data_IF_714377558545
#
_entry.id   IF_714377558545
#
_cell.length_a   1.000
_cell.length_b   1.000
_cell.length_c   1.000
_cell.angle_alpha   90.00
_cell.angle_beta   90.00
_cell.angle_gamma   90.00
#
_symmetry.space_group_name_H-M   'P 1'
#
loop_
_entity.id
_entity.type
_entity.pdbx_description
1 polymer ?
#
# COMPACT_ATOMS: atom_id res chain seq x y z
N UNK A 1 29.44 -7.16 10.09
CA UNK A 1 28.30 -6.80 10.31
C UNK A 1 27.00 -7.75 9.63
N UNK A 2 26.21 -8.68 9.93
CA UNK A 2 25.59 -9.49 9.25
C UNK A 2 24.20 -8.73 8.78
N UNK A 3 24.49 -8.05 6.82
CA UNK A 3 23.67 -8.16 5.85
C UNK A 3 22.86 -9.02 6.16
N UNK A 4 21.55 -9.04 7.07
CA UNK A 4 20.62 -9.98 7.15
C UNK A 4 19.79 -9.37 5.88
N UNK A 5 19.50 -9.89 5.05
CA UNK A 5 18.11 -9.48 4.20
C UNK A 5 17.41 -9.56 5.26
N UNK A 6 16.84 -7.83 4.91
CA UNK A 6 15.29 -7.53 5.82
C UNK A 6 14.63 -7.66 5.40
N UNK A 7 14.14 -8.53 5.12
CA UNK A 7 13.00 -9.13 5.07
C UNK A 7 11.99 -8.56 5.23
N UNK A 8 10.52 -7.40 4.75
CA UNK A 8 9.83 -6.49 4.79
C UNK A 8 9.10 -7.09 6.47
N UNK A 9 9.48 -6.67 7.36
CA UNK A 9 8.44 -7.17 8.54
C UNK A 9 7.57 -5.85 8.19
N UNK A 10 6.16 -6.32 8.84
CA UNK A 10 5.20 -5.64 9.04
C UNK A 10 5.63 -5.70 10.98
N UNK A 11 5.65 -4.10 10.91
CA UNK A 11 5.83 -3.52 12.83
C UNK A 11 4.55 -3.19 12.98
N UNK A 12 4.01 -3.35 14.06
CA UNK A 12 2.96 -2.82 14.64
C UNK A 12 2.92 -1.34 15.19
N UNK A 13 2.34 0.12 15.13
CA UNK A 13 2.81 1.37 15.36
C UNK A 13 2.98 1.56 17.21
N UNK A 14 3.23 2.68 17.33
CA UNK A 14 3.95 2.53 18.52
C UNK A 14 2.74 3.55 18.99
N UNK A 15 2.04 3.99 18.25
CA UNK A 15 0.95 5.34 17.98
C UNK A 15 -0.14 5.65 17.61
N UNK A 16 -1.12 5.50 17.85
CA UNK A 16 -2.32 5.29 16.65
C UNK A 16 -3.12 6.65 16.90
N UNK A 17 -3.13 7.69 16.18
CA UNK A 17 -4.75 8.86 16.06
C UNK A 17 -5.61 8.02 15.52
N UNK A 18 -6.83 8.52 15.85
CA UNK A 18 -8.47 8.12 15.34
C UNK A 18 -9.09 9.27 14.84
N UNK A 19 -8.68 9.47 13.53
CA UNK A 19 -10.07 10.30 12.91
C UNK A 19 -11.31 9.80 12.89
N UNK A 20 -12.02 10.39 12.80
CA UNK A 20 -13.73 10.22 11.82
C UNK A 20 -13.96 10.99 10.89
N UNK A 21 -14.45 10.96 10.62
CA UNK A 21 -15.20 12.08 9.41
C UNK A 21 -16.71 12.12 10.00
N UNK A 22 -17.19 13.70 10.42
CA UNK A 22 -18.65 14.06 10.42
C UNK A 22 -18.98 14.94 9.52
N UNK A 23 -19.24 14.80 8.33
CA UNK A 23 -19.78 15.37 7.68
C UNK A 23 -21.30 15.13 6.97
N UNK A 24 -21.98 15.79 6.20
CA UNK A 24 -23.53 15.67 6.12
C UNK A 24 -23.60 14.47 5.32
N UNK A 25 -22.36 13.65 4.71
CA UNK A 25 -22.49 12.41 3.70
C UNK A 25 -22.79 11.27 4.70
N UNK A 26 -21.74 11.55 5.60
CA UNK A 26 -22.11 10.16 7.20
C UNK A 26 -22.98 10.38 7.71
N UNK A 27 -24.11 11.45 7.94
CA UNK A 27 -25.35 11.39 8.52
C UNK A 27 -26.05 10.19 8.86
N UNK A 28 -25.87 9.25 7.38
CA UNK A 28 -27.05 8.23 7.51
C UNK A 28 -26.69 7.04 8.78
N UNK A 29 -25.12 7.06 8.73
CA UNK A 29 -24.12 6.34 9.42
C UNK A 29 -24.53 6.06 11.07
N UNK A 30 -24.59 7.63 11.33
CA UNK A 30 -24.73 8.12 13.07
C UNK A 30 -26.34 8.32 13.40
N UNK A 31 -27.15 7.83 12.46
CA UNK A 31 -28.58 7.73 12.89
C UNK A 31 -28.37 7.52 14.41
N UNK A 32 -29.23 8.43 15.21
CA UNK A 32 -29.12 8.28 16.96
C UNK A 32 -30.21 7.02 17.10
N UNK A 33 -29.86 6.19 18.12
CA UNK A 33 -30.41 4.81 18.83
C UNK A 33 -31.30 4.07 17.73
N UNK A 34 -30.11 3.70 16.50
CA UNK A 34 -30.42 2.71 15.62
C UNK A 34 -28.69 2.07 15.39
N UNK A 35 -29.12 0.73 15.97
CA UNK A 35 -27.97 -0.65 15.39
C UNK A 35 -27.58 -0.21 14.09
N UNK A 36 -26.11 -0.35 13.83
CA UNK A 36 -25.69 -0.45 12.20
C UNK A 36 -24.48 -1.03 12.06
N UNK A 37 -24.35 -1.57 11.47
CA UNK A 37 -22.98 -2.51 11.04
C UNK A 37 -21.51 -1.47 11.42
N UNK A 38 -22.10 -0.04 10.83
CA UNK A 38 -21.10 0.90 10.70
C UNK A 38 -20.58 1.29 12.43
N UNK A 39 -21.81 1.68 13.50
CA UNK A 39 -21.42 1.86 14.18
C UNK A 39 -20.69 0.45 15.61
N UNK A 40 -21.04 -0.62 15.05
CA UNK A 40 -20.67 -2.24 15.51
C UNK A 40 -19.17 -1.72 15.24
N UNK A 41 -18.79 -2.05 14.14
CA UNK A 41 -17.02 -2.22 13.24
C UNK A 41 -16.50 -1.12 14.16
N UNK A 42 -16.54 -0.10 13.41
CA UNK A 42 -15.75 1.47 13.65
C UNK A 42 -15.54 1.05 15.35
N UNK A 43 -16.55 0.89 16.32
CA UNK A 43 -16.12 0.88 17.87
C UNK A 43 -15.21 -0.70 18.25
N UNK A 44 -15.41 -1.60 17.26
CA UNK A 44 -14.48 -3.06 17.65
C UNK A 44 -13.19 -2.68 17.29
N UNK A 45 -13.55 -1.57 16.00
CA UNK A 45 -12.03 -1.62 15.34
C UNK A 45 -11.08 -0.25 15.85
N UNK A 46 -11.87 0.89 16.93
CA UNK A 46 -11.21 1.76 17.35
C UNK A 46 -10.81 1.20 18.92
N UNK A 47 -11.79 0.45 19.92
CA UNK A 47 -11.40 -0.56 20.97
C UNK A 47 -10.23 -1.13 20.81
N UNK A 48 -10.16 -2.12 20.08
CA UNK A 48 -8.96 -2.88 19.76
C UNK A 48 -8.03 -2.38 19.16
N UNK A 49 -7.81 -1.20 19.16
CA UNK A 49 -6.67 -0.25 19.21
C UNK A 49 -6.51 0.58 20.45
N UNK A 50 -7.64 0.51 21.26
CA UNK A 50 -7.37 1.32 22.00
C UNK A 50 -5.82 1.66 22.91
N UNK A 51 -5.26 0.45 23.50
CA UNK A 51 -4.45 0.32 23.66
C UNK A 51 -2.48 1.25 23.32
N UNK A 52 -3.04 1.63 22.09
CA UNK A 52 -1.97 2.31 21.60
C UNK A 52 -2.36 3.82 21.14
N UNK A 53 -3.61 4.41 21.73
CA UNK A 53 -4.04 5.70 21.41
C UNK A 53 -3.52 6.66 22.45
N UNK A 54 -4.03 8.21 22.37
CA UNK A 54 -3.86 8.84 23.12
C UNK A 54 -5.05 9.13 24.29
N UNK A 55 -6.26 8.25 23.85
CA UNK A 55 -7.68 7.73 24.81
C UNK A 55 -8.64 8.90 23.95
N UNK A 56 -7.97 9.22 22.52
CA UNK A 56 -9.13 10.28 21.75
C UNK A 56 -9.62 9.56 20.88
N UNK A 57 -10.39 10.38 20.02
CA UNK A 57 -11.42 10.22 18.94
C UNK A 57 -11.45 12.04 18.59
N UNK A 58 -10.21 11.95 16.97
CA UNK A 58 -10.61 13.02 16.23
C UNK A 58 -11.58 13.34 15.38
N UNK A 59 -12.75 14.24 15.62
CA UNK A 59 -13.90 14.63 14.45
C UNK A 59 -13.33 15.29 13.33
N UNK A 60 -13.54 15.20 12.08
CA UNK A 60 -13.19 15.86 10.83
C UNK A 60 -14.72 16.32 10.31
N UNK A 61 -14.54 17.92 10.16
CA UNK A 61 -15.44 18.37 9.91
C UNK A 61 -15.65 19.54 9.10
N UNK A 62 -16.09 20.61 8.86
CA UNK A 62 -16.15 21.72 7.77
C UNK A 62 -15.19 21.99 7.05
N UNK A 63 -15.01 20.95 5.98
CA UNK A 63 -13.60 21.43 4.85
C UNK A 63 -12.14 20.67 5.41
N UNK A 64 -12.40 19.89 6.25
CA UNK A 64 -11.35 19.03 6.55
C UNK A 64 -10.79 19.06 7.89
N UNK A 65 -11.24 20.63 8.79
CA UNK A 65 -10.66 20.76 9.77
C UNK A 65 -11.02 19.52 11.04
N UNK A 66 -9.72 19.60 12.19
CA UNK A 66 -9.93 19.17 13.00
C UNK A 66 -10.61 19.67 14.60
N UNK A 67 -11.70 18.64 14.46
CA UNK A 67 -12.50 19.34 15.50
C UNK A 67 -12.14 19.31 17.14
N UNK A 68 -12.82 19.68 18.10
CA UNK A 68 -12.68 19.39 19.51
C UNK A 68 -12.29 17.85 20.11
N UNK A 69 -11.51 16.82 19.94
CA UNK A 69 -11.31 15.34 20.44
C UNK A 69 -12.20 15.25 21.21
N UNK A 70 -12.77 14.07 21.02
CA UNK A 70 -13.61 13.26 21.94
C UNK A 70 -12.56 11.80 22.54
N UNK A 71 -13.25 11.74 24.45
CA UNK A 71 -12.99 11.05 25.07
C UNK A 71 -13.21 9.41 24.17
N UNK A 72 -12.27 8.70 23.67
CA UNK A 72 -12.58 7.50 22.99
C UNK A 72 -13.38 6.67 24.09
N UNK A 73 -13.98 6.36 25.61
CA UNK A 73 -14.50 6.03 26.57
C UNK A 73 -16.21 6.47 25.98
N UNK A 74 -16.21 7.71 26.05
CA UNK A 74 -17.65 8.60 25.65
C UNK A 74 -17.85 8.55 23.92
N UNK A 75 -16.87 7.78 23.00
CA UNK A 75 -16.91 8.40 21.50
C UNK A 75 -18.39 7.36 21.55
N UNK A 76 -18.39 5.80 21.76
CA UNK A 76 -19.60 4.94 21.34
C UNK A 76 -20.89 5.69 21.95
N UNK A 77 -20.82 6.40 23.09
CA UNK A 77 -22.24 6.72 23.70
C UNK A 77 -22.56 7.78 22.54
N UNK A 78 -21.26 9.02 22.27
CA UNK A 78 -21.88 10.11 21.35
C UNK A 78 -22.51 9.29 20.28
N UNK A 79 -21.61 8.96 19.32
CA UNK A 79 -22.09 7.84 18.39
C UNK A 79 -23.25 7.19 18.17
N UNK A 80 -23.46 6.77 19.50
CA UNK A 80 -24.96 5.97 19.42
C UNK A 80 -25.97 6.72 19.42
N UNK A 81 -25.96 8.16 20.58
CA UNK A 81 -26.83 9.59 20.38
C UNK A 81 -27.06 10.31 19.39
N UNK A 82 -26.21 9.60 18.06
CA UNK A 82 -26.54 10.95 16.68
C UNK A 82 -25.77 12.44 17.00
N UNK A 83 -24.69 12.05 18.00
CA UNK A 83 -24.15 13.60 17.98
C UNK A 83 -22.95 13.76 17.16
N UNK A 84 -22.85 13.05 16.57
CA UNK A 84 -21.71 13.27 15.07
C UNK A 84 -22.97 13.90 13.42
N UNK A 85 -23.57 13.88 13.77
CA UNK A 85 -24.97 14.44 12.42
C UNK A 85 -24.65 15.78 12.39
N UNK A 86 -24.05 15.99 10.97
CA UNK A 86 -24.00 17.38 10.98
C UNK A 86 -24.54 17.99 9.13
N UNK A 87 -24.42 19.14 8.90
CA UNK A 87 -24.17 19.87 7.49
C UNK A 87 -23.50 20.16 6.84
N UNK A 88 -22.12 20.09 7.19
CA UNK A 88 -20.79 19.74 6.85
C UNK A 88 -20.50 19.56 5.68
N UNK A 89 -19.93 20.21 4.24
CA UNK A 89 -19.53 19.45 3.23
C UNK A 89 -18.06 18.91 3.49
N UNK A 90 -17.74 18.18 2.80
CA UNK A 90 -16.43 16.95 2.97
C UNK A 90 -15.43 17.40 2.00
N UNK A 91 -14.54 17.85 2.31
CA UNK A 91 -12.79 18.25 1.82
C UNK A 91 -11.88 17.33 2.20
N UNK A 92 -11.89 16.08 1.34
CA UNK A 92 -11.08 14.84 1.57
C UNK A 92 -9.52 15.39 1.28
N UNK A 93 -8.81 16.22 0.20
CA UNK A 93 -7.47 16.35 -0.15
C UNK A 93 -7.44 17.31 1.53
N UNK A 94 -7.98 18.65 2.56
CA UNK A 94 -7.37 19.01 3.25
C UNK A 94 -7.50 17.97 4.85
N UNK A 95 -8.16 17.18 4.53
CA UNK A 95 -8.54 15.80 5.76
C UNK A 95 -7.10 15.46 5.47
N UNK A 96 -6.58 15.03 4.45
CA UNK A 96 -5.49 13.93 4.30
C UNK A 96 -4.93 14.73 4.51
N UNK A 97 -4.21 15.97 4.26
CA UNK A 97 -3.04 17.11 4.55
C UNK A 97 -2.96 17.21 5.77
N UNK A 98 -3.90 17.93 6.46
CA UNK A 98 -4.17 18.08 7.94
C UNK A 98 -3.75 16.65 9.05
N UNK A 99 -4.00 15.66 8.85
CA UNK A 99 -3.94 14.30 9.21
C UNK A 99 -2.49 14.44 8.82
N UNK A 100 -1.59 14.20 7.86
CA UNK A 100 -0.29 13.94 7.75
C UNK A 100 0.75 15.34 8.24
N UNK A 101 0.11 16.16 8.30
CA UNK A 101 0.80 17.26 9.27
C UNK A 101 0.73 17.01 10.75
N UNK A 102 -0.28 15.93 11.11
CA UNK A 102 -0.39 16.18 12.19
C UNK A 102 0.23 14.41 13.49
N UNK A 103 1.25 13.74 12.05
CA UNK A 103 2.01 12.13 12.32
C UNK A 103 3.02 12.93 12.39
N UNK A 104 3.39 11.93 13.70
CA UNK A 104 5.01 11.61 13.26
C UNK A 104 5.70 9.86 12.97
N UNK A 105 5.90 10.49 11.48
CA UNK A 105 6.46 8.88 10.86
C UNK A 105 7.68 8.55 11.61
N UNK A 106 8.37 9.18 11.91
CA UNK A 106 10.15 9.17 13.09
C UNK A 106 9.48 8.39 14.08
N UNK A 107 8.24 8.52 15.13
CA UNK A 107 7.63 7.54 16.14
C UNK A 107 7.07 6.55 16.01
N UNK A 108 7.26 6.20 14.40
CA UNK A 108 6.14 5.04 14.51
C UNK A 108 4.71 5.20 14.76
N UNK A 109 4.58 6.64 14.45
CA UNK A 109 2.48 6.78 14.57
C UNK A 109 2.16 6.97 13.40
N UNK A 110 1.27 6.56 13.58
CA UNK A 110 -0.46 5.41 12.28
C UNK A 110 -0.82 6.91 12.46
N UNK A 111 -1.81 7.46 11.39
CA UNK A 111 -3.62 8.02 11.81
C UNK A 111 -4.46 6.82 11.28
N UNK A 112 -5.86 6.63 11.79
CA UNK A 112 -6.94 6.20 10.53
C UNK A 112 -8.07 6.56 10.93
N UNK A 113 -8.36 6.97 9.52
CA UNK A 113 -9.36 7.65 9.18
C UNK A 113 -10.59 7.09 8.85
N UNK A 114 -11.65 7.57 9.43
CA UNK A 114 -13.01 6.56 8.77
C UNK A 114 -13.83 7.53 8.35
N UNK A 115 -14.12 7.39 7.03
CA UNK A 115 -14.68 8.18 5.89
C UNK A 115 -15.49 7.24 4.90
N UNK A 116 -16.78 7.64 4.11
CA UNK A 116 -17.46 7.46 2.77
C UNK A 116 -16.00 8.11 1.91
N UNK A 117 -15.18 8.85 1.83
CA UNK A 117 -14.37 9.39 0.84
C UNK A 117 -15.53 10.22 0.14
N UNK A 118 -16.51 10.54 0.39
CA UNK A 118 -17.09 11.89 -0.96
C UNK A 118 -16.76 12.93 -0.71
N UNK A 119 -16.27 13.36 -1.75
CA UNK A 119 -15.53 14.77 -1.81
C UNK A 119 -16.68 15.56 -2.33
N UNK A 120 -17.24 16.43 -1.73
CA UNK A 120 -18.23 17.02 -2.43
C UNK A 120 -17.66 18.42 -1.66
N UNK A 121 -17.46 19.21 -2.61
CA UNK A 121 -16.73 21.27 -2.04
C UNK A 121 -18.03 21.79 -2.82
N UNK A 122 -18.09 23.04 -1.79
CA UNK A 122 -18.85 23.71 -1.55
C UNK A 122 -18.51 25.03 -1.94
N UNK A 123 -19.61 26.05 -2.73
CA UNK A 123 -19.57 27.02 -3.10
C UNK A 123 -18.85 27.62 -5.00
N UNK A 124 -18.79 28.48 -5.04
CA UNK A 124 -18.72 29.02 -6.60
C UNK A 124 -17.62 28.26 -7.48
N UNK A 125 -16.84 27.96 -6.74
CA UNK A 125 -15.15 26.64 -6.88
C UNK A 125 -15.51 25.35 -7.00
N UNK A 126 -16.87 24.90 -6.24
CA UNK A 126 -17.04 23.58 -6.34
C UNK A 126 -16.60 22.40 -7.44
N UNK A 127 -17.35 23.11 -8.76
CA UNK A 127 -17.14 22.57 -9.76
C UNK A 127 -15.27 22.08 -10.17
N UNK A 128 -14.22 23.41 -9.96
CA UNK A 128 -13.22 23.58 -10.31
C UNK A 128 -12.51 22.88 -9.65
N UNK A 129 -12.70 22.52 -8.11
CA UNK A 129 -12.10 21.90 -7.18
C UNK A 129 -12.14 20.00 -7.30
N UNK A 130 -13.79 20.16 -7.69
CA UNK A 130 -13.68 18.48 -8.31
C UNK A 130 -12.85 18.22 -9.32
N UNK A 131 -12.41 19.39 -10.14
CA UNK A 131 -11.58 18.50 -11.72
C UNK A 131 -10.00 18.31 -10.71
N UNK A 132 -9.49 19.35 -10.17
CA UNK A 132 -8.80 19.66 -9.24
C UNK A 132 -8.17 18.45 -8.28
N UNK A 133 -9.36 17.69 -8.35
CA UNK A 133 -8.99 16.92 -6.94
C UNK A 133 -8.20 15.88 -6.97
N UNK A 134 -8.00 15.26 -7.97
CA UNK A 134 -6.81 13.83 -8.65
C UNK A 134 -5.69 14.81 -8.42
N UNK A 135 -5.37 15.35 -8.72
CA UNK A 135 -4.19 16.66 -8.81
C UNK A 135 -3.62 16.64 -7.56
N UNK A 136 -4.64 17.61 -6.67
CA UNK A 136 -4.51 17.86 -5.28
C UNK A 136 -3.45 16.60 -4.52
N UNK A 137 -4.26 15.23 -4.84
CA UNK A 137 -4.08 14.29 -3.98
C UNK A 137 -3.03 13.97 -4.31
N UNK A 138 -2.28 13.89 -5.76
CA UNK A 138 -1.36 13.40 -6.21
C UNK A 138 0.05 14.41 -5.81
N UNK A 139 -0.27 15.74 -5.52
CA UNK A 139 0.28 16.35 -4.70
C UNK A 139 0.61 16.70 -3.39
N UNK A 140 -0.26 16.21 -2.52
CA UNK A 140 -0.07 15.75 -1.07
C UNK A 140 0.74 14.88 -0.86
N UNK A 141 0.44 13.73 -1.40
CA UNK A 141 1.38 12.06 -1.26
C UNK A 141 2.47 12.16 -2.14
N UNK A 142 2.78 12.96 -3.40
CA UNK A 142 4.42 13.46 -3.86
C UNK A 142 4.94 14.31 -2.82
N UNK A 143 4.25 15.09 -2.01
CA UNK A 143 5.40 16.25 -1.72
C UNK A 143 5.40 15.73 0.16
N UNK A 144 5.12 14.24 0.28
CA UNK A 144 5.33 13.36 1.61
C UNK A 144 5.36 11.78 1.01
N UNK A 145 6.65 11.84 0.91
CA UNK A 145 7.26 10.83 0.63
C UNK A 145 7.32 9.67 1.50
N UNK A 146 7.48 10.24 2.65
CA UNK A 146 7.73 9.09 4.00
C UNK A 146 6.29 8.42 3.97
N UNK A 147 5.02 9.18 3.59
CA UNK A 147 4.03 8.72 4.00
C UNK A 147 3.22 7.81 3.22
N UNK A 148 3.19 6.33 3.95
CA UNK A 148 2.50 5.19 3.02
C UNK A 148 1.10 5.25 3.36
N UNK A 149 0.19 5.00 2.27
CA UNK A 149 -1.24 4.70 2.93
C UNK A 149 -1.53 3.44 2.28
N UNK A 150 -2.82 3.03 3.30
CA UNK A 150 -3.26 1.40 3.19
C UNK A 150 -5.00 1.92 3.16
N UNK A 151 -5.65 1.21 3.04
CA UNK A 151 -7.06 0.63 2.80
C UNK A 151 -7.52 -0.51 3.32
N UNK A 152 -8.87 0.03 4.36
CA UNK A 152 -10.04 -1.32 4.10
C UNK A 152 -11.25 -0.41 3.99
N UNK A 153 -11.66 -1.12 3.15
CA UNK A 153 -13.24 -0.89 2.78
C UNK A 153 -14.04 -1.51 3.10
N UNK A 154 -14.97 -1.43 4.23
CA UNK A 154 -15.91 -2.13 4.60
C UNK A 154 -17.78 -1.17 4.13
N UNK A 155 -18.82 -2.31 4.32
CA UNK A 155 -20.38 -1.73 4.80
C UNK A 155 -21.09 -1.25 5.26
N UNK A 156 -22.34 -1.13 5.41
CA UNK A 156 -22.97 -0.80 6.27
C UNK A 156 -24.32 -0.23 5.90
N UNK A 157 -25.64 -0.37 6.51
CA UNK A 157 -26.65 -0.07 6.23
C UNK A 157 -26.66 1.66 6.88
N UNK A 158 -26.81 2.22 5.47
CA UNK A 158 -27.10 3.67 5.69
C UNK A 158 -28.65 4.16 6.00
N UNK A 159 -28.91 5.15 7.05
CA UNK A 159 -30.25 5.56 6.81
C UNK A 159 -31.21 6.49 7.29
N UNK A 160 -32.03 6.85 6.38
CA UNK A 160 -32.60 8.24 5.86
C UNK A 160 -33.23 9.15 7.25
N UNK A 161 -33.13 10.08 7.56
CA UNK A 161 -33.56 11.02 8.75
C UNK A 161 -34.68 10.46 9.34
N UNK A 162 -35.30 9.75 8.82
CA UNK A 162 -36.89 9.12 9.65
C UNK A 162 -36.50 7.99 10.12
N UNK A 163 -35.02 6.99 9.82
CA UNK A 163 -34.71 5.87 10.40
C UNK A 163 -34.51 4.89 9.73
N UNK A 164 -35.81 5.41 8.71
CA UNK A 164 -36.04 3.52 7.12
C UNK A 164 -34.56 3.53 6.57
N UNK A 165 -34.43 2.59 6.34
CA UNK A 165 -33.11 1.84 5.22
C UNK A 165 -33.09 2.61 4.07
N UNK A 166 -31.79 3.52 3.37
CA UNK A 166 -31.67 4.06 2.21
C UNK A 166 -30.78 3.31 1.43
N UNK A 167 -29.83 2.66 2.09
CA UNK A 167 -29.00 1.42 1.22
C UNK A 167 -28.77 0.58 2.29
N UNK A 168 -28.39 -0.62 2.05
CA UNK A 168 -28.27 -2.13 3.02
C UNK A 168 -26.59 -2.26 3.16
N UNK A 169 -26.16 -1.49 2.26
CA UNK A 169 -24.47 -1.95 1.83
C UNK A 169 -24.08 -0.44 1.71
N UNK A 170 -24.06 0.40 1.82
CA UNK A 170 -23.36 1.73 1.98
C UNK A 170 -21.54 1.27 1.88
N UNK A 171 -20.87 1.66 1.40
CA UNK A 171 -19.32 2.03 1.40
C UNK A 171 -18.79 2.73 2.33
N UNK A 172 -17.92 2.79 2.84
CA UNK A 172 -16.78 3.05 3.85
C UNK A 172 -15.62 2.61 3.65
N UNK A 173 -14.72 3.51 4.05
CA UNK A 173 -13.38 3.30 3.92
C UNK A 173 -12.84 3.60 5.54
N UNK A 174 -11.88 2.92 5.73
CA UNK A 174 -11.22 3.03 6.98
C UNK A 174 -9.62 3.43 6.35
N UNK A 175 -9.29 4.70 6.15
CA UNK A 175 -7.83 5.35 5.40
C UNK A 175 -6.82 5.01 6.92
N UNK A 176 -5.49 4.36 6.52
CA UNK A 176 -4.19 4.34 7.51
C UNK A 176 -3.35 5.15 6.57
N UNK A 177 -2.93 5.96 7.39
CA UNK A 177 -1.71 6.67 7.04
C UNK A 177 -0.35 6.79 8.22
N UNK A 178 1.03 6.68 7.52
CA UNK A 178 1.91 6.02 8.15
C UNK A 178 3.32 5.92 7.73
N UNK A 179 3.88 5.02 8.00
CA UNK A 179 4.97 4.39 7.43
C UNK A 179 4.35 2.70 7.24
N UNK A 180 5.61 2.83 5.84
CA UNK A 180 4.83 1.62 5.19
C UNK A 180 4.69 0.30 6.10
N UNK A 181 5.81 -0.07 6.87
CA UNK A 181 5.61 -1.44 7.94
C UNK A 181 4.13 -1.23 8.42
N UNK A 182 4.43 0.07 9.51
CA UNK A 182 2.94 0.12 10.16
C UNK A 182 1.40 -0.04 9.90
N UNK A 183 1.53 0.50 8.48
CA UNK A 183 0.35 0.82 7.63
C UNK A 183 -0.42 -0.67 7.38
N UNK A 184 0.57 -1.37 6.96
CA UNK A 184 0.53 -2.79 6.61
C UNK A 184 -0.25 -3.75 7.85
N UNK A 185 0.76 -3.50 8.74
CA UNK A 185 0.46 -4.12 10.08
C UNK A 185 -1.01 -4.38 10.50
N UNK A 186 -1.08 -2.64 10.76
CA UNK A 186 -2.54 -2.31 11.42
C UNK A 186 -3.73 -2.14 9.76
N UNK A 187 -3.79 -2.22 9.05
CA UNK A 187 -4.58 -2.69 8.03
C UNK A 187 -4.86 -3.84 8.14
N UNK A 188 -4.12 -5.21 8.52
CA UNK A 188 -4.69 -6.31 8.61
C UNK A 188 -5.53 -6.58 9.69
N UNK A 189 -5.14 -5.80 10.72
CA UNK A 189 -5.74 -5.85 11.92
C UNK A 189 -7.52 -5.27 12.01
N UNK A 190 -7.30 -4.22 11.54
CA UNK A 190 -8.73 -3.43 10.61
C UNK A 190 -9.38 -4.33 9.96
N UNK A 191 -9.10 -5.24 8.94
CA UNK A 191 -9.46 -6.44 8.13
C UNK A 191 -10.13 -7.39 9.04
N UNK A 192 -9.44 -7.86 9.58
CA UNK A 192 -10.09 -8.96 11.15
C UNK A 192 -11.49 -8.55 11.66
N UNK A 193 -11.30 -6.81 12.15
CA UNK A 193 -12.28 -6.54 12.76
C UNK A 193 -13.60 -6.25 11.46
N UNK A 194 -13.32 -5.77 10.30
CA UNK A 194 -14.23 -5.57 9.70
C UNK A 194 -14.92 -7.29 9.35
N UNK A 195 -13.98 -8.17 9.09
CA UNK A 195 -14.61 -9.49 9.09
C UNK A 195 -15.40 -10.10 9.90
N UNK A 196 -14.87 -9.71 11.30
CA UNK A 196 -15.79 -10.45 12.46
C UNK A 196 -17.07 -9.31 12.62
N UNK A 197 -17.22 -8.67 11.86
CA UNK A 197 -18.52 -7.81 11.99
C UNK A 197 -19.38 -8.16 10.77
N UNK A 198 -18.88 -9.25 10.02
CA UNK A 198 -19.41 -9.45 8.61
C UNK A 198 -20.31 -8.05 7.53
N UNK A 199 -18.82 -6.93 7.81
CA UNK A 199 -18.56 -5.80 6.98
C UNK A 199 -17.61 -5.45 5.71
N UNK A 200 -16.74 -6.19 5.79
CA UNK A 200 -15.55 -6.32 5.04
C UNK A 200 -16.20 -6.14 3.81
N UNK A 201 -15.13 -5.54 3.16
CA UNK A 201 -14.99 -6.05 1.65
C UNK A 201 -13.69 -5.89 0.67
N UNK A 202 -12.76 -5.02 0.90
CA UNK A 202 -11.60 -5.34 0.25
C UNK A 202 -10.57 -4.55 0.89
N UNK A 203 -9.26 -4.84 0.82
CA UNK A 203 -8.40 -3.99 1.72
C UNK A 203 -6.80 -4.18 0.95
N UNK A 204 -6.39 -3.00 0.91
CA UNK A 204 -5.01 -2.73 -0.22
C UNK A 204 -4.14 -1.57 0.19
N UNK A 205 -2.68 -1.70 0.17
CA UNK A 205 -2.07 -0.80 0.34
C UNK A 205 -2.14 0.33 -0.84
N UNK A 206 -1.99 1.49 -0.95
CA UNK A 206 -2.39 2.22 -1.71
C UNK A 206 -1.11 3.47 -2.40
N UNK A 207 -0.09 3.73 -1.34
CA UNK A 207 0.74 4.55 -1.26
C UNK A 207 1.66 4.21 -0.96
N UNK A 208 2.84 2.97 -1.09
CA UNK A 208 4.02 2.32 -0.02
C UNK A 208 5.05 2.81 -0.22
N UNK A 209 6.18 3.37 0.66
CA UNK A 209 7.09 3.90 0.41
C UNK A 209 7.89 2.59 -0.81
N UNK A 210 8.62 3.81 -1.50
CA UNK A 210 9.37 2.59 -2.34
C UNK A 210 10.76 1.79 -1.55
N UNK A 211 10.92 0.61 -1.69
CA UNK A 211 11.78 0.05 -1.02
C UNK A 211 12.15 -1.16 -1.92
N UNK A 212 13.99 -1.31 -2.17
CA UNK A 212 14.49 -2.14 -2.75
C UNK A 212 13.93 -3.29 -2.27
N UNK A 213 13.77 -4.83 -3.05
CA UNK A 213 13.12 -5.32 -2.94
C UNK A 213 14.12 -6.54 -1.63
N UNK A 214 14.20 -7.13 -0.47
CA UNK A 214 15.40 -7.79 -0.47
C UNK A 214 15.69 -9.23 -1.40
N UNK A 215 16.89 -9.00 -1.19
CA UNK A 215 17.33 -9.94 -2.57
C UNK A 215 18.50 -11.34 -2.09
N UNK A 216 18.19 -12.53 -2.55
CA UNK A 216 19.39 -13.05 -2.44
C UNK A 216 20.02 -13.77 -3.32
N UNK A 217 21.42 -14.13 -4.14
CA UNK A 217 21.26 -14.99 -5.16
C UNK A 217 21.87 -16.22 -4.61
N UNK A 218 20.98 -16.99 -5.48
CA UNK A 218 20.84 -18.50 -5.21
C UNK A 218 21.68 -19.39 -6.23
N UNK A 219 21.81 -19.08 -7.48
CA UNK A 219 22.27 -19.73 -7.98
C UNK A 219 23.32 -19.37 -9.57
N UNK A 220 24.69 -20.00 -9.51
CA UNK A 220 25.64 -18.95 -10.76
C UNK A 220 26.45 -19.94 -11.14
N UNK A 221 25.99 -20.15 -12.45
CA UNK A 221 26.73 -20.33 -13.62
C UNK A 221 27.71 -20.16 -14.30
N UNK A 222 28.75 -21.27 -14.61
CA UNK A 222 30.22 -20.51 -14.88
C UNK A 222 30.72 -19.94 -13.80
N UNK A 223 30.36 -19.57 -12.51
CA UNK A 223 31.12 -19.00 -11.37
C UNK A 223 31.00 -19.03 -9.91
N UNK A 224 31.01 -18.96 -9.20
CA UNK A 224 30.66 -19.18 -7.75
C UNK A 224 30.57 -17.68 -6.76
N UNK A 225 29.60 -17.77 -6.25
CA UNK A 225 29.11 -16.51 -5.45
C UNK A 225 30.24 -16.94 -4.29
N UNK A 226 30.51 -15.42 -3.52
CA UNK A 226 31.41 -15.42 -2.73
C UNK A 226 30.96 -16.41 -1.24
N UNK A 227 31.95 -16.83 -0.77
CA UNK A 227 31.43 -17.44 0.57
C UNK A 227 31.18 -16.25 2.14
N UNK A 228 32.07 -15.42 1.46
CA UNK A 228 32.31 -14.31 2.50
C UNK A 228 32.04 -12.72 1.71
N UNK A 229 32.08 -12.21 2.92
CA UNK A 229 31.62 -10.65 2.55
C UNK A 229 32.39 -10.00 1.40
N UNK A 230 31.87 -8.84 0.18
CA UNK A 230 30.48 -9.36 0.36
C UNK A 230 29.74 -10.18 -0.32
N UNK A 231 28.41 -10.58 -0.15
CA UNK A 231 27.53 -11.38 -0.30
C UNK A 231 26.93 -11.29 -1.28
N UNK A 232 27.15 -10.02 -2.28
CA UNK A 232 26.80 -9.90 -4.19
C UNK A 232 28.21 -9.92 -5.00
N UNK A 233 29.05 -10.56 -4.65
CA UNK A 233 30.53 -10.70 -5.54
C UNK A 233 30.35 -12.26 -6.15
N UNK A 234 30.13 -12.47 -7.11
CA UNK A 234 30.49 -13.82 -7.71
C UNK A 234 31.70 -13.41 -8.57
N UNK A 235 32.50 -14.64 -8.61
CA UNK A 235 33.78 -14.99 -8.96
C UNK A 235 34.21 -16.17 -10.32
N UNK A 236 33.86 -15.55 -11.08
CA UNK A 236 34.41 -16.53 -12.14
C UNK A 236 35.16 -17.47 -12.52
N UNK A 237 34.87 -18.49 -13.20
CA UNK A 237 36.18 -19.72 -12.96
C UNK A 237 35.37 -20.12 -14.75
N UNK A 238 36.83 -20.55 -15.22
CA UNK A 238 36.52 -21.40 -16.76
C UNK A 238 36.15 -20.73 -17.89
N UNK A 239 37.32 -19.19 -18.51
CA UNK A 239 36.45 -19.13 -19.87
C UNK A 239 36.72 -19.89 -21.10
N UNK A 240 37.19 -20.91 -20.72
CA UNK A 240 37.34 -21.93 -21.67
C UNK A 240 36.39 -22.60 -22.36
N UNK A 241 35.16 -22.58 -21.22
CA UNK A 241 33.99 -23.20 -21.70
C UNK A 241 32.32 -21.94 -22.26
N UNK A 242 33.21 -20.61 -21.49
CA UNK A 242 31.45 -19.49 -21.97
C UNK A 242 32.57 -18.71 -21.59
N UNK A 243 32.14 -17.44 -22.57
CA UNK A 243 32.12 -15.80 -22.15
C UNK A 243 31.41 -14.89 -21.34
N UNK A 244 30.18 -16.10 -21.04
CA UNK A 244 29.63 -15.54 -20.29
C UNK A 244 28.73 -16.36 -19.00
N UNK A 245 28.81 -15.61 -17.71
CA UNK A 245 27.93 -16.13 -16.57
C UNK A 245 26.56 -15.79 -16.54
N UNK A 246 25.55 -16.67 -16.10
CA UNK A 246 24.68 -16.34 -14.91
C UNK A 246 24.18 -16.64 -14.08
N UNK A 247 23.01 -16.07 -13.08
CA UNK A 247 22.80 -16.12 -11.72
C UNK A 247 21.42 -16.09 -11.64
N UNK A 248 20.92 -16.60 -10.63
CA UNK A 248 19.44 -16.59 -10.43
C UNK A 248 19.22 -15.55 -9.07
N UNK A 249 18.75 -14.98 -9.34
CA UNK A 249 18.14 -14.18 -7.30
C UNK A 249 17.10 -14.15 -7.12
N UNK A 250 16.66 -14.66 -6.22
CA UNK A 250 15.32 -14.58 -5.11
C UNK A 250 15.02 -12.97 -5.16
N UNK A 251 13.98 -12.62 -5.19
CA UNK A 251 13.40 -11.34 -4.39
C UNK A 251 12.22 -11.76 -4.03
N UNK A 252 11.94 -10.84 -2.47
CA UNK A 252 11.00 -10.70 -1.74
C UNK A 252 10.25 -9.69 -2.03
N UNK A 253 8.93 -9.65 -2.50
CA UNK A 253 7.93 -8.51 -2.52
C UNK A 253 6.69 -8.65 -1.76
N UNK A 254 7.12 -8.80 -0.82
CA UNK A 254 6.21 -8.58 0.37
C UNK A 254 5.91 -7.60 1.24
N UNK A 255 6.55 -6.32 0.76
CA UNK A 255 6.63 -5.49 0.76
C UNK A 255 5.75 -4.14 0.20
N UNK A 256 5.79 -4.82 -0.98
CA UNK A 256 4.96 -4.17 -2.10
C UNK A 256 3.42 -4.21 -2.69
N UNK A 257 2.80 -3.32 -2.39
CA UNK A 257 1.40 -3.34 -2.81
C UNK A 257 1.16 -4.03 -3.80
N UNK A 258 -0.12 -4.98 -4.25
CA UNK A 258 -0.37 -5.68 -5.14
C UNK A 258 0.32 -6.82 -6.07
N UNK A 259 1.79 -6.36 -5.54
CA UNK A 259 2.97 -6.91 -6.79
C UNK A 259 2.87 -8.44 -6.68
N UNK A 260 2.93 -8.97 -4.98
CA UNK A 260 2.84 -10.60 -5.03
C UNK A 260 2.02 -11.60 -5.93
N UNK A 261 1.24 -10.88 -6.30
CA UNK A 261 -0.12 -11.73 -7.30
C UNK A 261 0.29 -11.40 -8.99
N UNK A 262 1.04 -10.50 -9.39
CA UNK A 262 1.26 -10.46 -10.39
C UNK A 262 2.15 -10.16 -11.44
N UNK A 263 3.35 -11.35 -11.97
CA UNK A 263 4.38 -11.87 -12.55
C UNK A 263 4.64 -10.95 -13.84
N UNK A 264 3.32 -10.43 -14.72
CA UNK A 264 3.94 -9.46 -15.72
C UNK A 264 3.91 -8.09 -15.18
N UNK A 265 2.79 -7.51 -14.42
CA UNK A 265 3.91 -6.11 -13.51
C UNK A 265 5.20 -6.25 -13.17
N UNK A 266 5.68 -7.08 -12.85
CA UNK A 266 7.08 -7.18 -12.22
C UNK A 266 8.08 -7.25 -13.39
N UNK A 267 7.63 -8.00 -14.19
CA UNK A 267 8.26 -8.32 -15.69
C UNK A 267 8.65 -7.16 -16.27
N UNK A 268 7.36 -6.19 -16.62
CA UNK A 268 7.39 -4.92 -17.46
C UNK A 268 8.15 -4.10 -16.48
N UNK A 269 8.15 -4.02 -15.57
CA UNK A 269 9.29 -3.07 -14.47
C UNK A 269 10.66 -2.80 -14.15
N UNK A 270 10.99 -4.56 -14.41
CA UNK A 270 12.10 -4.75 -14.19
C UNK A 270 13.24 -4.73 -15.17
N UNK A 271 14.04 -3.91 -14.38
CA UNK A 271 15.58 -3.49 -15.49
C UNK A 271 16.54 -4.18 -14.85
N UNK A 272 17.58 -4.31 -16.18
CA UNK A 272 18.87 -4.69 -15.62
C UNK A 272 20.14 -4.17 -16.66
N UNK A 273 21.22 -3.15 -16.08
CA UNK A 273 22.38 -3.17 -17.26
C UNK A 273 23.72 -3.45 -16.26
N UNK A 274 24.50 -3.67 -17.27
CA UNK A 274 26.26 -3.43 -17.26
C UNK A 274 26.43 -1.84 -16.73
N UNK A 275 27.22 -1.61 -15.77
CA UNK A 275 27.69 -0.15 -15.74
C UNK A 275 28.91 -0.01 -16.70
N UNK A 276 29.88 -1.14 -17.64
CA UNK A 276 30.81 -0.87 -17.85
C UNK A 276 30.63 -1.11 -19.49
N UNK A 277 28.89 -1.44 -20.07
CA UNK A 277 28.38 -1.12 -21.51
C UNK A 277 27.90 -2.53 -21.66
N UNK A 278 28.84 -3.60 -20.98
CA UNK A 278 28.15 -5.15 -21.74
C UNK A 278 26.69 -5.23 -21.83
N UNK A 279 26.05 -6.40 -22.82
CA UNK A 279 24.94 -6.97 -22.74
C UNK A 279 24.43 -7.43 -21.49
N UNK A 280 23.61 -7.53 -20.54
CA UNK A 280 23.12 -8.51 -19.41
C UNK A 280 21.46 -8.44 -19.91
N UNK A 281 21.08 -9.30 -20.52
CA UNK A 281 19.66 -9.91 -20.07
C UNK A 281 19.10 -10.42 -18.66
N UNK A 282 17.71 -10.06 -18.76
CA UNK A 282 16.96 -10.46 -17.12
C UNK A 282 15.58 -10.74 -17.58
N UNK A 283 15.48 -11.50 -17.24
CA UNK A 283 13.99 -12.61 -17.36
C UNK A 283 13.22 -12.84 -15.74
N UNK A 284 12.18 -12.53 -15.95
CA UNK A 284 11.42 -12.95 -14.86
C UNK A 284 11.09 -14.46 -14.89
N UNK A 285 11.67 -15.65 -14.22
CA UNK A 285 11.53 -16.77 -13.97
C UNK A 285 9.88 -17.61 -13.52
N UNK A 286 8.88 -18.25 -14.42
CA UNK A 286 7.73 -18.89 -14.35
C UNK A 286 7.26 -20.55 -13.83
N UNK A 287 6.54 -20.39 -13.41
CA UNK A 287 6.53 -21.91 -13.44
C UNK A 287 6.68 -23.29 -14.15
N UNK A 288 6.50 -22.21 -15.37
CA UNK A 288 6.34 -23.30 -16.62
C UNK A 288 8.03 -23.39 -16.83
N UNK A 289 9.00 -22.82 -16.33
CA UNK A 289 10.82 -22.75 -16.69
C UNK A 289 10.78 -23.93 -15.48
N UNK A 290 10.16 -24.16 -15.01
CA UNK A 290 10.98 -25.24 -14.03
C UNK A 290 11.05 -26.97 -14.71
N UNK A 291 10.21 -27.13 -15.79
CA UNK A 291 10.43 -28.27 -16.68
C UNK A 291 11.50 -28.77 -16.84
N UNK A 292 12.62 -27.94 -17.03
CA UNK A 292 14.51 -27.40 -17.44
C UNK A 292 15.30 -28.42 -16.61
N UNK A 293 15.41 -29.41 -16.81
CA UNK A 293 16.04 -30.89 -15.83
C UNK A 293 16.82 -29.87 -14.65
N UNK A 294 16.62 -29.05 -13.80
CA UNK A 294 17.32 -28.72 -12.59
C UNK A 294 16.76 -28.68 -11.13
N UNK A 295 17.57 -29.86 -10.76
CA UNK A 295 16.97 -29.86 -9.70
C UNK A 295 16.94 -28.81 -8.60
N UNK A 296 18.16 -28.56 -8.89
CA UNK A 296 18.27 -27.16 -7.68
C UNK A 296 17.55 -25.71 -8.11
N UNK A 297 17.00 -25.65 -8.78
CA UNK A 297 16.04 -24.24 -9.55
C UNK A 297 14.38 -24.99 -9.15
N UNK A 298 14.56 -26.76 -9.10
CA UNK A 298 13.07 -26.78 -8.50
C UNK A 298 13.07 -26.85 -7.28
N UNK A 299 13.84 -27.02 -6.51
CA UNK A 299 14.03 -27.12 -5.02
C UNK A 299 13.71 -25.50 -4.24
N UNK A 300 14.20 -24.68 -4.83
CA UNK A 300 14.43 -23.57 -4.27
C UNK A 300 13.29 -22.75 -5.02
N UNK A 301 12.36 -23.10 -5.80
CA UNK A 301 11.31 -22.99 -6.16
C UNK A 301 9.96 -23.32 -5.17
N UNK A 302 9.86 -24.36 -5.11
CA UNK A 302 9.22 -25.33 -3.87
C UNK A 302 9.53 -24.93 -3.15
N UNK A 303 10.57 -23.87 -2.09
CA UNK A 303 10.22 -23.68 -1.03
C UNK A 303 10.22 -21.73 -1.14
N UNK A 304 9.63 -21.20 -2.09
CA UNK A 304 9.16 -19.70 -1.97
C UNK A 304 8.33 -19.44 -1.53
N UNK A 305 8.29 -18.53 -1.14
CA UNK A 305 6.66 -17.99 -0.33
C UNK A 305 6.08 -17.42 -1.65
N UNK A 306 4.57 -16.99 -1.73
CA UNK A 306 3.63 -17.02 -2.76
C UNK A 306 4.35 -15.00 -2.90
N UNK A 307 4.86 -14.21 -2.48
CA UNK A 307 5.93 -13.33 -2.33
C UNK A 307 7.39 -13.31 -3.05
N UNK A 308 7.52 -14.51 -3.31
CA UNK A 308 9.03 -14.53 -3.64
C UNK A 308 8.89 -14.53 -5.03
N UNK A 309 9.27 -13.92 -6.08
CA UNK A 309 9.98 -14.25 -7.03
C UNK A 309 11.35 -14.36 -7.57
N UNK A 310 11.50 -15.35 -8.95
CA UNK A 310 13.01 -15.83 -9.26
C UNK A 310 13.65 -14.93 -10.69
N UNK A 311 14.20 -14.31 -10.32
CA UNK A 311 14.74 -13.49 -11.41
C UNK A 311 16.39 -13.96 -12.09
N UNK A 312 16.38 -14.31 -13.71
CA UNK A 312 17.85 -14.47 -14.01
C UNK A 312 18.01 -13.52 -15.08
N UNK A 313 19.45 -13.52 -14.38
CA UNK A 313 20.18 -12.63 -15.40
C UNK A 313 21.47 -13.15 -15.86
N UNK A 314 21.15 -13.40 -17.29
CA UNK A 314 22.06 -13.78 -18.23
C UNK A 314 23.11 -13.26 -18.78
N UNK A 315 24.16 -13.69 -20.06
CA UNK A 315 24.52 -13.07 -21.03
C UNK A 315 25.83 -12.25 -20.21
N UNK A 316 26.04 -12.20 -18.86
CA UNK A 316 26.66 -11.43 -17.93
C UNK A 316 28.50 -11.98 -18.55
N UNK A 317 29.02 -10.50 -18.71
CA UNK A 317 30.29 -10.93 -18.98
C UNK A 317 31.14 -11.48 -17.81
N UNK A 318 32.74 -12.17 -17.97
CA UNK A 318 32.95 -12.68 -17.23
C UNK A 318 34.47 -12.11 -17.04
N UNK A 319 34.12 -10.71 -17.52
CA UNK A 319 35.25 -9.55 -16.87
C UNK A 319 34.79 -8.89 -15.32
N UNK A 320 35.81 -8.46 -15.16
CA UNK A 320 35.73 -7.45 -14.16
C UNK A 320 33.99 -6.66 -14.65
N UNK A 321 32.93 -6.74 -13.91
CA UNK A 321 31.79 -5.67 -14.25
C UNK A 321 31.13 -5.84 -13.34
N UNK A 322 30.43 -4.73 -13.19
CA UNK A 322 29.17 -4.08 -12.44
C UNK A 322 27.56 -4.45 -12.85
N UNK A 323 27.15 -5.34 -12.31
CA UNK A 323 25.47 -5.28 -13.05
C UNK A 323 24.38 -4.82 -11.64
N UNK A 324 23.44 -3.60 -12.20
CA UNK A 324 22.54 -2.87 -11.40
C UNK A 324 21.43 -3.65 -12.23
N UNK A 325 20.61 -3.27 -11.31
CA UNK A 325 19.54 -4.41 -11.32
C UNK A 325 18.27 -2.80 -10.55
N UNK A 326 17.22 -2.72 -11.08
CA UNK A 326 16.26 -2.11 -10.38
C UNK A 326 14.67 -2.45 -11.08
N UNK A 327 13.51 -1.99 -10.17
CA UNK A 327 12.29 -1.42 -11.18
C UNK A 327 12.41 0.20 -11.89
N UNK A 328 12.22 0.33 -12.78
CA UNK A 328 12.07 1.75 -13.65
C UNK A 328 11.45 2.21 -12.76
N UNK A 329 9.84 1.60 -12.58
CA UNK A 329 8.84 2.55 -11.63
C UNK A 329 8.67 1.57 -10.52
N UNK A 330 7.79 1.94 -9.65
CA UNK A 330 7.12 0.96 -8.33
C UNK A 330 6.34 0.06 -8.99
N UNK A 331 6.14 -0.98 -8.79
CA UNK A 331 5.35 -1.86 -9.49
C UNK A 331 4.24 -2.25 -8.86
N UNK A 332 2.89 -1.49 -9.44
CA UNK A 332 1.77 -1.44 -9.04
C UNK A 332 0.98 -2.20 -9.79
N UNK A 333 -0.09 -3.17 -9.31
CA UNK A 333 -1.11 -4.00 -10.11
C UNK A 333 -2.42 -2.88 -10.55
N UNK A 334 -1.97 -2.57 -11.66
CA UNK A 334 -2.91 -1.37 -11.93
C UNK A 334 -4.51 -2.16 -12.26
N UNK A 335 -4.71 -3.33 -12.47
CA UNK A 335 -5.80 -4.03 -12.78
C UNK A 335 -6.75 -4.50 -10.77
N UNK A 336 -6.14 -4.06 -10.25
CA UNK A 336 -6.10 -4.73 -8.83
C UNK A 336 -7.57 -3.13 -8.96
N UNK A 337 -6.27 -2.20 -8.43
CA UNK A 337 -7.34 -0.72 -8.64
C UNK A 337 -8.37 -0.79 -9.62
N UNK A 338 -8.17 -1.09 -11.41
CA UNK A 338 -9.38 -1.16 -12.22
C UNK A 338 -10.78 -1.68 -11.44
N UNK A 339 -10.25 -3.16 -11.34
CA UNK A 339 -11.55 -4.36 -10.80
C UNK A 339 -11.91 -3.33 -9.32
N UNK A 340 -11.36 -3.03 -8.39
CA UNK A 340 -11.61 -2.36 -6.94
C UNK A 340 -12.76 -0.92 -7.33
N UNK A 341 -12.16 -0.63 -8.41
CA UNK A 341 -12.62 1.04 -8.39
C UNK A 341 -13.96 0.86 -9.08
N UNK A 342 -14.40 -0.26 -10.48
CA UNK A 342 -15.40 -0.42 -10.94
C UNK A 342 -16.41 -0.67 -10.08
N UNK A 343 -16.15 -2.01 -9.08
CA UNK A 343 -17.01 -2.40 -7.95
C UNK A 343 -17.84 -0.85 -7.14
N UNK A 344 -16.63 0.15 -6.73
CA UNK A 344 -17.03 0.54 -5.53
C UNK A 344 -17.44 1.98 -6.10
N UNK A 345 -16.85 2.68 -7.25
CA UNK A 345 -17.16 3.71 -7.61
C UNK A 345 -18.20 3.95 -8.13
N UNK A 346 -19.14 5.71 -7.72
CA UNK A 346 -20.15 5.72 -8.85
C UNK A 346 -19.70 7.38 -9.05
N UNK A 347 -21.12 7.49 -9.81
CA UNK A 347 -20.93 8.83 -10.28
C UNK A 347 -22.09 9.50 -10.40
N UNK A 348 -22.73 9.64 -9.76
CA UNK A 348 -24.00 9.90 -8.94
C UNK A 348 -23.65 10.03 -7.87
N UNK A 349 -23.23 11.65 -7.26
CA UNK A 349 -23.21 12.00 -5.73
C UNK A 349 -24.14 11.15 -4.46
N UNK A 350 -25.46 11.03 -5.66
CA UNK A 350 -26.56 10.53 -4.56
C UNK A 350 -27.11 9.47 -4.07
N UNK A 351 -26.02 8.41 -5.38
CA UNK A 351 -26.05 7.16 -5.38
C UNK A 351 -24.90 6.37 -3.94
N UNK A 352 -25.62 5.85 -3.30
CA UNK A 352 -25.68 5.25 -1.74
C UNK A 352 -24.63 4.24 -1.98
N UNK A 353 -24.87 2.78 -2.92
CA UNK A 353 -24.30 1.64 -3.51
C UNK A 353 -22.73 1.96 -3.45
N UNK A 354 -22.15 3.35 -3.46
CA UNK A 354 -20.65 3.42 -3.53
C UNK A 354 -20.07 4.73 -3.31
N UNK A 355 -18.48 4.44 -3.80
CA UNK A 355 -17.73 5.60 -2.84
C UNK A 355 -17.79 6.87 -4.46
N UNK A 356 -18.45 7.91 -4.23
CA UNK A 356 -18.61 9.48 -4.84
C UNK A 356 -17.13 9.39 -5.48
N UNK A 357 -16.66 9.42 -6.89
CA UNK A 357 -15.55 10.27 -7.09
C UNK A 357 -14.35 9.65 -6.28
N UNK A 358 -14.42 8.18 -5.93
CA UNK A 358 -13.00 8.02 -5.31
C UNK A 358 -12.19 7.18 -6.65
N UNK A 359 -12.76 6.93 -7.54
CA UNK A 359 -11.63 6.41 -8.80
C UNK A 359 -10.64 8.24 -9.38
N UNK A 360 -10.88 9.05 -8.97
CA UNK A 360 -9.92 10.43 -8.67
C UNK A 360 -8.99 10.27 -7.83
N UNK A 361 -9.64 9.89 -6.32
CA UNK A 361 -8.24 9.91 -5.18
C UNK A 361 -7.57 8.42 -5.38
N UNK A 362 -8.20 7.41 -5.84
CA UNK A 362 -6.86 6.58 -6.39
C UNK A 362 -5.97 7.03 -7.25
N UNK A 363 -6.53 7.58 -8.57
CA UNK A 363 -5.74 7.63 -9.83
C UNK A 363 -4.81 8.79 -9.06
N UNK A 364 -4.81 9.75 -8.13
CA UNK A 364 -4.23 10.58 -7.71
C UNK A 364 -3.17 9.90 -6.61
N UNK A 365 -3.58 8.84 -6.27
CA UNK A 365 -2.37 8.51 -4.82
C UNK A 365 -1.38 7.86 -6.11
N UNK A 366 -2.13 6.76 -6.97
CA UNK A 366 -1.10 5.80 -7.93
C UNK A 366 -0.29 7.17 -8.82
N UNK A 367 -0.62 7.79 -9.19
CA UNK A 367 -0.06 8.59 -10.06
C UNK A 367 1.03 9.83 -9.09
N UNK A 368 0.96 9.56 -7.86
CA UNK A 368 2.47 10.42 -7.46
C UNK A 368 3.39 9.42 -7.02
N UNK A 369 3.04 7.69 -6.51
CA UNK A 369 3.88 7.21 -6.67
C UNK A 369 4.79 6.12 -8.17
N UNK A 370 3.70 6.60 -9.29
CA UNK A 370 4.72 5.88 -10.51
C UNK A 370 6.19 6.22 -11.03
N UNK A 371 6.21 7.48 -10.18
CA UNK A 371 7.51 7.47 -10.91
C UNK A 371 8.74 7.93 -9.66
N UNK A 372 8.86 6.37 -9.70
CA UNK A 372 10.23 6.69 -8.28
C UNK A 372 11.70 6.01 -8.78
N UNK A 373 11.61 6.74 -9.52
CA UNK A 373 13.59 6.60 -10.63
C UNK A 373 14.25 7.02 -10.07
N UNK A 374 14.25 7.56 -8.53
CA UNK A 374 15.48 8.34 -7.88
C UNK A 374 15.95 7.05 -6.74
N UNK A 375 16.00 6.07 -6.54
CA UNK A 375 16.55 4.38 -6.42
C UNK A 375 17.99 4.17 -6.69
N UNK A 376 18.58 4.17 -5.61
CA UNK A 376 20.06 3.25 -5.58
C UNK A 376 19.34 1.68 -6.62
N UNK A 377 19.89 1.91 -7.51
CA UNK A 377 20.06 0.13 -8.20
C UNK A 377 20.84 -0.77 -7.47
N UNK A 378 20.34 -2.08 -6.98
CA UNK A 378 21.05 -2.94 -6.15
C UNK A 378 22.42 -3.43 -7.22
N UNK A 379 23.28 -3.63 -6.32
CA UNK A 379 24.08 -3.76 -7.41
C UNK A 379 25.28 -4.90 -7.24
N UNK A 380 25.31 -5.63 -8.58
CA UNK A 380 25.96 -6.91 -8.06
C UNK A 380 27.57 -7.20 -8.89
N UNK A 381 28.77 -7.67 -7.96
CA UNK A 381 29.52 -7.35 -8.62
C UNK A 381 29.86 -8.67 -9.34
N UNK A 382 30.58 -8.99 -10.52
CA UNK A 382 31.31 -10.10 -11.54
C UNK A 382 32.43 -9.97 -11.45
N UNK A 383 33.84 -10.94 -10.67
CA UNK A 383 35.33 -10.31 -10.87
C UNK A 383 36.11 -11.57 -11.42
N UNK A 384 36.22 -11.44 -12.52
CA UNK A 384 37.49 -13.09 -13.12
C UNK A 384 38.28 -13.44 -12.27
N UNK A 385 38.37 -14.17 -11.50
CA UNK A 385 39.40 -15.58 -10.86
C UNK A 385 41.26 -15.16 -11.83
N UNK A 386 41.73 -14.24 -11.12
CA UNK A 386 42.92 -14.00 -11.69
C UNK A 386 43.71 -15.27 -11.57
#
# INVERSE_FOLDING_TARGET
MDSTVTLFQTRQPESIKLYIETSGSMNGFFRANKPTNFKKTVWSAFSGMAHKTDGKVYPMSNGGDIDTPVILGDFRRKMNAGQFVSNFSTHIPAMLLNIIQNIDTTKNEVAVLVSDMKYSPMGESAATELLQYQEQIRNIIGYNPNVSLSFVCATSEYLNKDGSMAEEKSPYIFLIMGNSENVAALRNDIARWCEATDSYVESGDMAMEYHTPSYEIREVKNGLLSPTYPRNLITTYDREVSDTCSFIIRINMNGFPWTAVDSEIIKDALTAKSVYGSSVDVELLTEQDHLVDDHAYQRNFERRSYADYLIKLYNVAMDDEVIEWNFTNQPIDGRYFVDFNNMITVTDENDLSGLFSFNKFLDGVVNARLNTSDKEPVRILVSSYQ
#
